data_IF_347013804356
#
_entry.id   IF_347013804356
#
_cell.length_a   1.000
_cell.length_b   1.000
_cell.length_c   1.000
_cell.angle_alpha   90.00
_cell.angle_beta   90.00
_cell.angle_gamma   90.00
#
_symmetry.space_group_name_H-M   'P 1'
#
loop_
_entity.id
_entity.type
_entity.pdbx_description
1 polymer ?
#
# COMPACT_ATOMS: atom_id res chain seq x y z
N UNK A 1 -4.45 -44.85 -11.66
CA UNK A 1 -5.00 -44.54 -10.51
C UNK A 1 -4.09 -43.91 -9.74
N UNK A 2 -2.80 -43.95 -9.09
CA UNK A 2 -2.44 -43.15 -8.06
C UNK A 2 -1.49 -42.02 -9.24
N UNK A 3 -0.87 -43.05 -10.37
CA UNK A 3 0.30 -42.28 -11.15
C UNK A 3 -0.65 -41.20 -12.25
N UNK A 4 -1.63 -41.38 -12.63
CA UNK A 4 -2.21 -40.80 -13.63
C UNK A 4 -2.91 -39.77 -12.81
N UNK A 5 -3.21 -39.67 -11.37
CA UNK A 5 -3.89 -38.78 -10.43
C UNK A 5 -2.47 -37.63 -10.46
N UNK A 6 -0.89 -38.35 -10.08
CA UNK A 6 -0.06 -37.53 -9.69
C UNK A 6 -0.12 -36.84 -11.52
N UNK A 7 0.01 -37.34 -12.45
CA UNK A 7 0.14 -36.72 -13.59
C UNK A 7 -0.70 -35.71 -13.83
N UNK A 8 -2.23 -35.90 -14.13
CA UNK A 8 -2.77 -35.04 -14.06
C UNK A 8 -2.74 -33.47 -12.97
N UNK A 9 -2.46 -33.99 -11.98
CA UNK A 9 -2.19 -33.02 -10.92
C UNK A 9 -1.44 -32.00 -11.60
N UNK A 10 -0.19 -32.42 -11.59
CA UNK A 10 1.31 -32.02 -12.38
C UNK A 10 0.77 -30.87 -13.71
N UNK A 11 -0.04 -31.64 -14.68
CA UNK A 11 -0.55 -30.98 -15.82
C UNK A 11 -1.37 -29.82 -15.18
N UNK A 12 -2.07 -29.90 -14.26
CA UNK A 12 -3.02 -29.01 -14.10
C UNK A 12 -1.91 -27.61 -13.38
N UNK A 13 -0.97 -27.95 -12.69
CA UNK A 13 -0.36 -27.07 -11.96
C UNK A 13 0.79 -26.59 -12.90
N UNK A 14 1.22 -27.11 -14.17
CA UNK A 14 1.90 -26.01 -15.23
C UNK A 14 1.10 -25.53 -16.03
N UNK A 15 -0.37 -25.76 -16.21
CA UNK A 15 -1.35 -24.87 -16.71
C UNK A 15 -2.20 -23.86 -15.75
N UNK A 16 -1.76 -23.74 -14.27
CA UNK A 16 -1.88 -22.51 -13.17
C UNK A 16 -1.10 -21.43 -13.83
N UNK A 17 -2.83 -20.72 -14.03
CA UNK A 17 -2.33 -18.94 -14.34
C UNK A 17 -2.62 -18.38 -13.06
N UNK A 18 -2.97 -18.77 -11.90
CA UNK A 18 -2.87 -18.29 -10.28
C UNK A 18 -2.08 -17.43 -10.22
N UNK A 19 -1.07 -17.39 -10.31
CA UNK A 19 0.22 -16.56 -10.25
C UNK A 19 0.29 -15.60 -11.19
N UNK A 20 0.19 -15.62 -12.19
CA UNK A 20 0.07 -14.79 -13.42
C UNK A 20 -0.56 -13.89 -12.85
N UNK A 21 -1.90 -14.08 -12.59
CA UNK A 21 -2.92 -13.41 -12.40
C UNK A 21 -2.78 -12.58 -10.83
N UNK A 22 -1.62 -13.15 -10.35
CA UNK A 22 -1.64 -12.30 -9.05
C UNK A 22 -0.92 -11.24 -8.85
N UNK A 23 0.16 -11.10 -10.04
CA UNK A 23 1.37 -10.29 -9.89
C UNK A 23 0.66 -9.11 -11.05
N UNK A 24 -0.45 -9.06 -11.53
CA UNK A 24 -1.32 -8.24 -12.00
C UNK A 24 -1.73 -6.99 -10.76
N UNK A 25 -2.20 -7.67 -10.00
CA UNK A 25 -3.21 -7.39 -8.65
C UNK A 25 -2.22 -6.57 -8.32
N UNK A 26 -0.64 -7.22 -8.03
CA UNK A 26 0.41 -6.75 -6.89
C UNK A 26 0.48 -5.00 -7.73
N UNK A 27 1.03 -5.29 -8.91
CA UNK A 27 1.70 -3.93 -9.67
C UNK A 27 0.56 -3.03 -9.46
N UNK A 28 -0.81 -2.95 -9.69
CA UNK A 28 -2.28 -2.21 -9.89
C UNK A 28 -1.45 -1.57 -8.11
N UNK A 29 -1.78 -2.51 -7.46
CA UNK A 29 -1.40 -2.01 -5.74
C UNK A 29 -0.13 -1.25 -5.69
N UNK A 30 0.50 -1.49 -5.79
CA UNK A 30 2.05 -0.52 -6.40
C UNK A 30 1.86 0.48 -6.82
N UNK A 31 1.18 0.70 -7.93
CA UNK A 31 0.44 1.97 -8.70
C UNK A 31 -0.28 2.81 -7.80
N UNK A 32 -0.89 2.35 -7.01
CA UNK A 32 -2.14 3.31 -6.24
C UNK A 32 -1.18 3.92 -4.73
N UNK A 33 -0.44 2.90 -4.34
CA UNK A 33 0.47 2.87 -3.22
C UNK A 33 1.42 4.31 -3.62
N UNK A 34 2.12 4.29 -4.53
CA UNK A 34 3.17 5.47 -5.17
C UNK A 34 2.08 6.48 -5.35
N UNK A 35 0.70 6.66 -5.62
CA UNK A 35 -0.15 7.61 -5.51
C UNK A 35 0.00 8.14 -4.56
N UNK A 36 -0.78 7.34 -3.42
CA UNK A 36 -1.58 7.70 -2.08
C UNK A 36 0.21 8.09 -1.23
N UNK A 37 1.34 8.15 -1.50
CA UNK A 37 2.12 8.31 -0.72
C UNK A 37 2.54 9.90 -1.36
N UNK A 38 2.65 9.93 -2.69
CA UNK A 38 2.50 11.49 -3.42
C UNK A 38 1.88 12.55 -2.98
N UNK A 39 0.40 12.05 -2.75
CA UNK A 39 -0.76 13.37 -2.78
C UNK A 39 -0.78 13.24 -1.30
N UNK A 40 -0.61 12.56 -0.55
CA UNK A 40 -1.00 12.08 1.05
C UNK A 40 -0.21 12.74 2.06
N UNK A 41 1.28 12.77 2.01
CA UNK A 41 2.71 13.70 2.31
C UNK A 41 2.05 14.94 2.68
N UNK A 42 1.94 15.55 1.17
CA UNK A 42 1.84 17.18 1.66
C UNK A 42 0.95 17.86 1.86
N UNK A 43 -0.20 17.24 1.88
CA UNK A 43 -1.54 16.86 2.34
C UNK A 43 -1.79 17.04 3.92
N UNK A 44 -1.32 16.29 4.71
CA UNK A 44 -0.78 15.90 6.06
C UNK A 44 0.10 16.99 6.16
N UNK A 45 0.80 17.48 5.86
CA UNK A 45 1.72 18.53 6.34
C UNK A 45 1.31 19.96 6.10
N UNK A 46 0.58 20.30 5.05
CA UNK A 46 -0.90 21.46 4.96
C UNK A 46 -1.14 21.64 6.23
N UNK A 47 -1.93 20.14 6.52
CA UNK A 47 -3.03 19.83 7.76
C UNK A 47 -2.11 20.36 9.04
N UNK A 48 -1.46 19.99 9.26
CA UNK A 48 -0.54 19.86 10.46
C UNK A 48 -0.55 21.48 10.74
N UNK A 49 0.08 22.23 9.32
CA UNK A 49 0.80 23.16 9.47
C UNK A 49 -0.67 24.22 9.88
N UNK A 50 -1.85 23.99 9.42
CA UNK A 50 -3.12 24.60 10.09
C UNK A 50 -3.17 24.57 11.22
N UNK A 51 -3.25 23.63 11.38
CA UNK A 51 -3.61 23.22 13.33
C UNK A 51 -2.80 23.91 13.97
N UNK A 52 -1.71 23.85 13.75
CA UNK A 52 -0.39 24.51 14.49
C UNK A 52 -0.14 26.18 14.33
N UNK A 53 -1.16 26.49 13.49
CA UNK A 53 -1.27 28.34 12.80
C UNK A 53 -2.38 28.48 14.23
N UNK A 54 -3.48 27.85 14.40
CA UNK A 54 -4.21 27.48 15.17
C UNK A 54 -4.01 27.88 16.93
N UNK A 55 -3.40 26.41 17.43
CA UNK A 55 -2.28 26.36 18.42
C UNK A 55 -1.94 27.59 18.86
N UNK A 56 -0.90 28.07 17.76
CA UNK A 56 0.38 28.90 18.39
C UNK A 56 -0.41 30.49 18.46
N UNK A 57 -1.66 30.33 17.46
CA UNK A 57 -2.86 31.49 18.20
C UNK A 57 -3.34 31.53 19.28
N UNK A 58 -3.54 30.57 19.94
CA UNK A 58 -4.08 30.20 21.27
C UNK A 58 -3.17 30.28 22.09
N UNK A 59 -2.09 30.30 21.94
CA UNK A 59 -0.87 30.58 22.83
C UNK A 59 -0.11 28.90 23.31
N UNK A 60 -0.48 28.35 22.60
CA UNK A 60 0.35 26.72 22.41
C UNK A 60 1.61 26.63 21.82
N UNK A 61 2.02 25.68 22.18
CA UNK A 61 3.37 25.38 21.36
C UNK A 61 3.10 24.54 20.41
N UNK A 62 4.05 24.92 19.31
CA UNK A 62 3.50 24.15 17.66
C UNK A 62 4.16 22.68 18.15
N UNK A 63 3.72 21.73 17.42
CA UNK A 63 3.89 19.85 17.24
C UNK A 63 4.41 20.28 16.28
N UNK A 64 5.38 18.91 16.48
CA UNK A 64 6.27 17.98 15.18
C UNK A 64 5.25 16.91 14.94
N UNK A 65 4.90 16.36 13.52
CA UNK A 65 4.38 15.02 13.10
C UNK A 65 5.51 13.86 13.45
N UNK A 66 5.12 12.82 13.88
CA UNK A 66 5.25 12.18 14.94
C UNK A 66 6.39 11.21 13.27
N UNK A 67 7.35 10.66 13.37
CA UNK A 67 8.34 10.38 12.98
C UNK A 67 7.39 8.39 12.75
N UNK A 68 7.03 8.17 12.42
CA UNK A 68 7.35 6.57 12.72
C UNK A 68 8.55 5.83 12.01
N UNK A 69 8.89 4.65 13.45
CA UNK A 69 10.12 4.06 13.25
C UNK A 69 10.50 3.55 11.75
#
# INVERSE_FOLDING_TARGET
MILEYLLLRARLFFKSTEGASAIEYAIVVAMVAVVVVVFVSPVSTKVLNIFNAVLTSLGGTAVVKPVVP
#
